data_IF_183692967250
#
_entry.id   IF_183692967250
#
_cell.length_a   1.000
_cell.length_b   1.000
_cell.length_c   1.000
_cell.angle_alpha   90.00
_cell.angle_beta   90.00
_cell.angle_gamma   90.00
#
_symmetry.space_group_name_H-M   'P 1'
#
loop_
_entity.id
_entity.type
_entity.pdbx_description
1 polymer ?
#
# COMPACT_ATOMS: atom_id res chain seq x y z
N UNK A 1 9.57 -14.67 7.51
CA UNK A 1 8.11 -14.98 8.10
C UNK A 1 8.43 -13.85 9.46
N UNK A 2 9.30 -13.54 10.31
CA UNK A 2 9.14 -12.99 12.05
C UNK A 2 10.23 -11.68 11.48
N UNK A 3 10.87 -11.81 10.31
CA UNK A 3 11.00 -9.85 10.33
C UNK A 3 9.88 -9.62 9.51
N UNK A 4 9.30 -10.00 8.98
CA UNK A 4 8.67 -9.32 7.85
C UNK A 4 7.08 -9.07 9.02
N UNK A 5 6.78 -9.91 9.71
CA UNK A 5 5.58 -9.75 10.93
C UNK A 5 6.08 -8.35 11.66
N UNK A 6 7.29 -9.12 12.65
CA UNK A 6 7.45 -7.13 13.62
C UNK A 6 8.59 -6.05 13.12
N UNK A 7 9.17 -6.62 12.05
CA UNK A 7 9.23 -4.88 11.34
C UNK A 7 8.66 -4.35 9.96
N UNK A 8 8.43 -5.00 8.92
CA UNK A 8 7.82 -4.89 7.85
C UNK A 8 6.83 -4.36 7.78
N UNK A 9 5.85 -5.62 7.90
CA UNK A 9 4.16 -5.01 8.40
C UNK A 9 4.14 -3.88 9.52
N UNK A 10 4.54 -3.71 10.67
CA UNK A 10 4.30 -2.52 11.42
C UNK A 10 5.13 -1.06 10.61
N UNK A 11 6.11 -1.13 10.12
CA UNK A 11 6.72 -0.01 9.45
C UNK A 11 5.70 0.58 8.13
N UNK A 12 5.10 -0.58 7.41
CA UNK A 12 3.91 -0.12 6.53
C UNK A 12 2.86 0.36 7.00
N UNK A 13 2.39 -0.14 8.07
CA UNK A 13 1.53 0.52 8.87
C UNK A 13 1.81 1.80 9.58
N UNK A 14 3.04 2.13 9.93
CA UNK A 14 3.22 3.55 10.33
C UNK A 14 3.45 4.12 9.14
N UNK A 15 3.99 4.05 8.27
CA UNK A 15 3.98 4.97 7.11
C UNK A 15 2.46 5.17 6.44
N UNK A 16 1.64 4.48 6.57
CA UNK A 16 0.17 4.92 6.05
C UNK A 16 -0.66 5.66 7.24
N UNK A 17 -0.76 5.47 8.56
CA UNK A 17 -0.96 6.52 9.43
C UNK A 17 -0.20 8.14 9.58
N UNK A 18 1.56 8.08 9.60
CA UNK A 18 1.94 9.06 9.19
C UNK A 18 1.32 9.88 7.40
N UNK A 19 0.89 9.20 6.46
CA UNK A 19 0.54 9.96 5.38
C UNK A 19 -1.36 10.25 5.72
N UNK A 20 -1.81 9.25 6.44
CA UNK A 20 -3.27 9.89 6.83
C UNK A 20 -2.96 11.57 7.56
N UNK A 21 -2.02 11.42 8.60
CA UNK A 21 -1.64 12.99 9.63
C UNK A 21 -1.50 14.24 8.46
N UNK A 22 -0.83 13.85 7.03
CA UNK A 22 -0.49 14.68 6.37
C UNK A 22 -1.76 14.84 5.67
N UNK A 23 -2.63 14.10 5.29
CA UNK A 23 -3.79 14.64 4.75
C UNK A 23 -4.52 15.37 5.24
N UNK A 24 -4.69 14.66 6.84
CA UNK A 24 -5.74 15.31 7.64
C UNK A 24 -5.50 16.94 8.09
N UNK A 25 -4.00 17.37 8.58
CA UNK A 25 -4.10 18.81 8.73
C UNK A 25 -4.48 19.16 7.11
N UNK A 26 -4.15 18.96 6.02
CA UNK A 26 -4.26 19.72 4.98
C UNK A 26 -5.97 19.61 4.91
N UNK A 27 -6.41 18.04 4.99
CA UNK A 27 -8.19 18.86 5.13
C UNK A 27 -8.43 20.07 6.12
N UNK A 28 -7.73 19.98 7.24
CA UNK A 28 -8.36 21.07 8.54
C UNK A 28 -7.69 22.65 7.97
N UNK A 29 -6.92 22.42 7.16
CA UNK A 29 -6.39 23.83 7.19
C UNK A 29 -5.61 24.33 8.20
N UNK A 30 -4.95 23.33 9.04
CA UNK A 30 -4.15 23.95 10.00
C UNK A 30 -2.81 24.13 9.77
N UNK A 31 -2.67 25.46 10.09
CA UNK A 31 -1.23 25.78 9.99
C UNK A 31 -0.40 26.22 11.12
N UNK A 32 0.84 26.09 11.43
CA UNK A 32 1.35 25.50 12.30
C UNK A 32 2.62 26.32 12.84
N UNK A 33 3.01 27.15 13.80
CA UNK A 33 3.86 28.47 14.24
C UNK A 33 5.12 27.78 14.49
N UNK A 34 5.27 26.39 14.42
CA UNK A 34 6.75 25.55 15.03
C UNK A 34 6.94 24.51 14.47
N UNK A 35 7.96 23.99 13.96
CA UNK A 35 7.85 22.77 13.03
C UNK A 35 7.67 21.56 14.74
N UNK A 36 7.99 22.19 15.83
CA UNK A 36 8.09 20.70 17.17
C UNK A 36 6.47 20.53 17.04
N UNK A 37 5.68 21.62 17.04
CA UNK A 37 4.54 21.55 17.40
C UNK A 37 3.79 21.01 15.85
N UNK A 38 4.19 21.18 14.89
CA UNK A 38 3.46 20.37 13.48
C UNK A 38 3.80 18.61 13.92
N UNK A 39 5.18 18.40 14.32
CA UNK A 39 5.87 17.21 14.38
C UNK A 39 4.66 16.22 14.97
N UNK A 40 4.63 16.53 16.47
CA UNK A 40 4.04 16.87 17.78
C UNK A 40 2.34 16.27 17.19
N UNK A 41 1.52 16.83 16.44
CA UNK A 41 0.34 17.36 15.86
C UNK A 41 0.66 15.86 14.99
N UNK A 42 1.28 15.79 14.01
CA UNK A 42 1.46 14.57 12.83
C UNK A 42 1.19 13.53 13.74
N UNK A 43 2.16 13.61 14.69
CA UNK A 43 1.93 12.07 15.74
C UNK A 43 1.19 11.67 16.58
N UNK A 44 0.25 12.96 16.91
CA UNK A 44 -0.72 12.43 18.05
C UNK A 44 -1.89 12.02 17.25
N UNK A 45 -2.27 12.62 15.90
CA UNK A 45 -3.36 12.66 15.12
C UNK A 45 -3.17 10.85 14.52
N UNK A 46 -1.24 10.35 14.05
CA UNK A 46 -1.21 9.17 13.44
C UNK A 46 -1.45 7.94 14.34
N UNK A 47 -1.86 8.40 15.67
CA UNK A 47 -1.97 7.42 17.01
C UNK A 47 -3.14 7.55 17.60
N UNK A 48 -3.71 8.66 17.24
CA UNK A 48 -5.47 8.72 17.63
C UNK A 48 -6.00 7.61 16.84
N UNK A 49 -5.64 7.50 15.61
CA UNK A 49 -6.29 7.01 14.33
C UNK A 49 -6.00 5.60 14.51
N UNK A 50 -4.42 5.47 15.03
CA UNK A 50 -3.94 3.87 14.93
C UNK A 50 -4.98 3.44 16.11
N UNK A 51 -4.95 3.95 17.82
CA UNK A 51 -5.64 3.14 18.40
C UNK A 51 -7.53 3.43 18.25
N UNK A 52 -7.82 4.30 17.55
CA UNK A 52 -9.29 4.02 17.34
C UNK A 52 -9.21 2.73 16.21
N UNK A 53 -8.62 2.66 15.18
CA UNK A 53 -8.86 1.49 14.13
C UNK A 53 -8.17 0.05 15.37
N UNK A 54 -7.13 -0.31 16.25
CA UNK A 54 -7.11 -1.28 16.97
C UNK A 54 -8.36 -1.43 17.88
N UNK A 55 -8.73 -0.48 18.51
CA UNK A 55 -9.59 -0.93 19.60
C UNK A 55 -11.35 -1.03 18.99
N UNK A 56 -11.61 -0.76 17.74
CA UNK A 56 -12.47 -0.79 16.38
C UNK A 56 -12.16 -2.93 15.93
N UNK A 57 -10.80 -3.22 16.10
CA UNK A 57 -10.62 -4.49 15.44
C UNK A 57 -10.61 -5.36 16.94
N UNK A 58 -10.21 -4.80 17.58
CA UNK A 58 -10.63 -5.80 19.43
C UNK A 58 -12.29 -6.01 19.38
N UNK A 59 -13.37 -5.54 19.18
CA UNK A 59 -14.33 -6.00 18.61
C UNK A 59 -15.08 -6.51 17.22
N UNK A 60 -16.15 -6.99 17.58
CA UNK A 60 -16.68 -7.85 15.85
C UNK A 60 -16.08 -7.76 14.61
N UNK A 61 -14.99 -8.27 14.15
CA UNK A 61 -14.66 -8.58 13.14
C UNK A 61 -15.51 -8.41 11.83
N UNK A 62 -16.62 -9.40 12.13
CA UNK A 62 -17.91 -9.59 11.06
C UNK A 62 -18.64 -8.28 10.52
N UNK A 63 -19.08 -7.47 12.11
CA UNK A 63 -19.76 -6.82 11.75
C UNK A 63 -19.38 -5.37 11.87
N UNK A 64 -18.09 -5.07 12.44
CA UNK A 64 -17.82 -3.56 12.33
C UNK A 64 -16.76 -3.35 11.54
N UNK A 65 -15.62 -4.19 11.27
CA UNK A 65 -14.17 -3.68 10.63
C UNK A 65 -14.73 -3.86 9.04
N UNK A 66 -15.64 -4.96 8.67
CA UNK A 66 -16.12 -5.05 7.56
C UNK A 66 -16.56 -3.97 7.14
N UNK A 67 -17.63 -3.16 7.71
CA UNK A 67 -18.20 -2.11 7.42
C UNK A 67 -17.42 -1.06 7.51
N UNK A 68 -16.77 -0.77 8.10
CA UNK A 68 -15.50 0.21 7.92
C UNK A 68 -14.72 0.26 6.69
N UNK A 69 -14.58 -1.15 6.39
CA UNK A 69 -13.70 -1.20 5.00
C UNK A 69 -14.70 -1.03 3.46
N UNK A 70 -16.28 -2.00 4.07
CA UNK A 70 -17.19 -1.20 2.63
C UNK A 70 -17.33 0.13 2.87
N UNK A 71 -17.34 1.12 3.45
CA UNK A 71 -17.46 2.70 3.90
C UNK A 71 -16.07 2.84 3.25
N UNK A 72 -15.00 2.78 3.45
CA UNK A 72 -13.71 3.04 2.63
C UNK A 72 -13.67 3.18 1.05
N UNK A 73 -14.11 1.53 0.93
CA UNK A 73 -14.54 1.33 -0.61
C UNK A 73 -15.12 2.13 -1.41
N UNK A 74 -16.59 2.35 -1.03
CA UNK A 74 -17.19 3.22 -1.56
C UNK A 74 -16.65 4.75 -1.36
N UNK A 75 -15.92 4.98 -0.66
CA UNK A 75 -15.04 6.18 -0.77
C UNK A 75 -14.13 6.37 -1.92
N UNK A 76 -13.32 5.31 -1.77
CA UNK A 76 -12.38 5.30 -3.48
C UNK A 76 -12.79 5.26 -4.38
N UNK A 77 -14.27 4.57 -4.92
CA UNK A 77 -14.86 4.63 -6.35
C UNK A 77 -15.62 6.40 -6.08
N UNK A 78 -15.69 6.84 -4.82
CA UNK A 78 -16.90 8.17 -5.10
C UNK A 78 -15.75 9.30 -5.46
N UNK A 79 -14.41 9.41 -4.86
CA UNK A 79 -13.15 9.67 -5.00
C UNK A 79 -13.27 9.67 -6.66
N UNK A 80 -12.67 8.42 -6.93
CA UNK A 80 -11.50 8.03 -8.08
C UNK A 80 -13.41 8.80 -9.38
N UNK A 81 -14.31 8.64 -9.02
CA UNK A 81 -15.69 8.50 -9.89
C UNK A 81 -15.60 10.28 -10.14
N UNK A 82 -15.59 10.96 -8.88
CA UNK A 82 -15.57 12.45 -8.90
C UNK A 82 -14.62 12.83 -10.02
N UNK A 83 -13.05 12.75 -9.91
CA UNK A 83 -11.94 13.02 -10.74
C UNK A 83 -12.39 12.20 -12.45
N UNK A 84 -13.13 11.58 -12.26
CA UNK A 84 -13.30 11.06 -13.64
C UNK A 84 -14.21 11.58 -14.25
N UNK A 85 -15.29 11.53 -13.96
CA UNK A 85 -17.08 12.76 -14.68
C UNK A 85 -16.28 13.65 -14.67
N UNK A 86 -15.68 14.65 -14.00
CA UNK A 86 -14.77 16.15 -13.94
C UNK A 86 -14.24 15.93 -15.11
N UNK A 87 -13.07 14.77 -15.26
CA UNK A 87 -12.13 15.02 -16.47
C UNK A 87 -12.95 14.72 -17.85
N UNK A 88 -14.22 13.95 -17.99
CA UNK A 88 -14.89 13.78 -18.87
C UNK A 88 -15.73 14.88 -19.16
N UNK A 89 -16.15 15.35 -18.46
CA UNK A 89 -16.90 16.74 -18.67
C UNK A 89 -15.95 17.80 -19.49
N UNK A 90 -14.49 17.94 -18.79
CA UNK A 90 -13.89 18.99 -18.99
C UNK A 90 -13.31 18.73 -20.83
N UNK A 91 -13.18 17.52 -20.92
CA UNK A 91 -12.81 16.75 -22.22
C UNK A 91 -14.00 17.60 -23.05
N UNK A 92 -15.65 17.31 -22.65
CA UNK A 92 -16.50 17.22 -23.69
C UNK A 92 -16.94 18.67 -24.20
N UNK A 93 -16.42 19.64 -23.00
CA UNK A 93 -17.48 20.79 -22.81
C UNK A 93 -16.04 21.95 -22.45
N UNK A 94 -15.27 21.74 -21.89
CA UNK A 94 -14.29 22.58 -21.29
C UNK A 94 -13.08 23.50 -22.39
N UNK A 95 -13.54 24.72 -21.91
CA UNK A 95 -13.06 25.65 -23.01
C UNK A 95 -11.04 25.57 -22.97
N UNK A 96 -10.89 25.11 -21.64
CA UNK A 96 -9.18 25.49 -21.56
C UNK A 96 -8.37 24.14 -20.82
N UNK A 97 -9.43 22.60 -22.12
CA UNK A 97 -8.69 21.46 -22.33
C UNK A 97 -7.00 21.37 -22.44
N UNK A 98 -6.17 21.07 -21.75
CA UNK A 98 -4.97 20.80 -22.56
C UNK A 98 -4.65 19.81 -23.09
N UNK A 99 -5.00 20.35 -24.28
CA UNK A 99 -4.75 19.10 -25.78
C UNK A 99 -3.80 18.88 -25.86
N UNK A 100 -2.86 20.05 -25.43
CA UNK A 100 -1.34 19.53 -26.77
C UNK A 100 -0.63 18.30 -25.79
N UNK A 101 -1.10 17.78 -24.89
CA UNK A 101 -0.87 16.47 -24.13
C UNK A 101 -1.29 15.14 -24.70
N UNK A 102 -1.91 15.26 -25.58
CA UNK A 102 -2.26 14.60 -26.26
C UNK A 102 -1.77 14.41 -27.85
N UNK A 103 -1.65 16.05 -27.95
CA UNK A 103 -1.31 15.68 -29.57
C UNK A 103 0.65 15.97 -29.47
N UNK A 104 0.96 15.90 -28.48
CA UNK A 104 2.60 15.89 -28.42
C UNK A 104 2.83 15.11 -27.25
N UNK A 105 2.64 13.51 -26.98
CA UNK A 105 2.38 12.71 -25.53
C UNK A 105 4.12 12.87 -24.84
N UNK A 106 4.99 12.30 -26.42
CA UNK A 106 6.12 12.02 -25.78
C UNK A 106 7.14 13.44 -25.79
N UNK A 107 6.87 14.65 -25.86
CA UNK A 107 7.25 15.38 -26.65
C UNK A 107 8.66 15.85 -24.94
N UNK A 108 9.81 15.94 -25.27
CA UNK A 108 10.52 16.31 -23.76
C UNK A 108 10.66 14.89 -22.59
N UNK A 109 10.01 13.90 -23.19
CA UNK A 109 9.95 12.60 -22.68
C UNK A 109 11.74 12.06 -22.66
N UNK A 110 12.86 12.23 -21.57
CA UNK A 110 13.65 11.27 -21.25
C UNK A 110 13.74 9.73 -21.41
N UNK A 111 13.83 8.95 -22.85
CA UNK A 111 14.01 7.77 -23.31
C UNK A 111 14.98 7.05 -23.14
N UNK A 112 15.73 7.37 -22.30
CA UNK A 112 16.92 6.41 -21.53
C UNK A 112 16.52 5.74 -20.68
N UNK A 113 17.08 4.27 -20.89
CA UNK A 113 16.20 2.65 -20.26
C UNK A 113 16.21 2.99 -18.87
N UNK A 114 17.03 3.59 -18.19
CA UNK A 114 16.76 4.02 -16.60
C UNK A 114 15.21 4.50 -16.39
N UNK A 115 15.14 5.52 -16.66
CA UNK A 115 14.51 6.23 -16.71
C UNK A 115 12.61 5.99 -17.08
N UNK A 116 12.76 5.25 -17.93
CA UNK A 116 11.71 4.52 -18.36
C UNK A 116 11.51 3.17 -17.40
N UNK A 117 12.91 2.48 -16.58
CA UNK A 117 12.70 1.48 -15.63
C UNK A 117 11.94 1.77 -14.71
N UNK A 118 12.19 3.50 -13.97
CA UNK A 118 11.88 4.06 -12.74
C UNK A 118 10.79 4.60 -12.89
N UNK A 119 9.93 5.34 -14.57
CA UNK A 119 8.43 5.65 -14.33
C UNK A 119 7.64 4.26 -14.16
N UNK A 120 8.01 2.89 -15.11
CA UNK A 120 7.47 1.53 -14.81
C UNK A 120 7.28 1.68 -13.22
N UNK A 121 8.66 1.24 -12.41
CA UNK A 121 8.24 1.26 -11.40
C UNK A 121 7.84 2.30 -10.52
N UNK A 122 7.12 3.27 -10.55
CA UNK A 122 6.47 4.39 -10.14
C UNK A 122 4.76 3.79 -10.44
N UNK A 123 4.87 3.46 -11.21
CA UNK A 123 3.93 2.54 -11.52
C UNK A 123 3.13 1.31 -11.26
N UNK A 124 4.43 0.29 -10.71
CA UNK A 124 4.16 -0.74 -10.15
C UNK A 124 4.35 -0.97 -8.35
N UNK A 125 4.55 0.31 -8.31
CA UNK A 125 4.25 0.72 -6.46
C UNK A 125 2.89 1.21 -6.25
N UNK A 126 2.35 1.78 -7.36
CA UNK A 126 0.82 1.80 -7.36
C UNK A 126 -0.09 0.80 -7.18
N UNK A 127 0.17 -0.65 -8.03
CA UNK A 127 -0.42 -1.63 -7.65
C UNK A 127 0.00 -2.52 -6.73
N UNK A 128 0.91 -2.14 -5.76
CA UNK A 128 1.01 -3.01 -4.11
C UNK A 128 -0.11 -3.15 -3.59
N UNK A 129 -0.05 -4.04 -2.92
CA UNK A 129 -0.95 -4.85 -1.95
C UNK A 129 -1.67 -5.83 -2.36
N UNK A 130 -1.73 -6.33 -3.50
CA UNK A 130 -2.22 -7.17 -3.94
C UNK A 130 -2.53 -8.81 -3.13
N UNK A 131 -1.22 -8.90 -2.65
CA UNK A 131 -0.89 -10.13 -1.84
C UNK A 131 -1.64 -10.10 -0.15
N UNK A 132 -2.06 -9.06 0.20
CA UNK A 132 -3.06 -8.50 1.30
C UNK A 132 -4.09 -9.86 1.69
N UNK A 133 -4.92 -10.04 0.53
CA UNK A 133 -5.72 -10.90 0.37
C UNK A 133 -5.47 -12.51 0.75
N UNK A 134 -4.48 -12.68 0.79
CA UNK A 134 -3.92 -14.09 0.76
C UNK A 134 -3.73 -14.31 2.62
N UNK A 135 -3.54 -13.17 3.47
CA UNK A 135 -3.63 -13.63 4.45
C UNK A 135 -5.36 -13.68 5.54
N UNK A 136 -6.25 -13.37 4.48
CA UNK A 136 -7.35 -13.76 5.33
C UNK A 136 -8.28 -15.15 4.29
N UNK A 137 -7.14 -15.93 4.01
CA UNK A 137 -7.76 -17.02 2.84
C UNK A 137 -8.44 -18.24 3.29
N UNK A 138 -8.21 -17.97 5.04
CA UNK A 138 -8.94 -19.14 5.89
C UNK A 138 -10.79 -18.72 5.82
N UNK A 139 -10.62 -17.02 5.73
CA UNK A 139 -12.21 -16.62 6.00
C UNK A 139 -12.70 -16.84 4.63
N UNK A 140 -12.07 -17.38 3.37
CA UNK A 140 -12.85 -16.92 1.97
C UNK A 140 -13.64 -18.17 1.45
N UNK A 141 -15.06 -18.38 1.07
CA UNK A 141 -15.46 -19.34 0.55
C UNK A 141 -14.70 -19.67 -0.25
N UNK A 142 -14.61 -21.06 -0.46
CA UNK A 142 -14.43 -21.83 -1.66
C UNK A 142 -12.82 -21.02 -2.73
N UNK A 143 -11.90 -20.71 -1.70
CA UNK A 143 -10.66 -20.08 -1.97
C UNK A 143 -10.51 -20.47 -3.63
N UNK A 144 -9.94 -21.92 -3.43
CA UNK A 144 -9.27 -22.49 -4.81
C UNK A 144 -10.00 -21.30 -6.15
N UNK A 145 -11.45 -21.00 -6.23
CA UNK A 145 -12.05 -20.87 -7.32
C UNK A 145 -12.40 -19.09 -6.88
N UNK A 146 -12.51 -18.76 -5.43
CA UNK A 146 -12.66 -17.54 -5.53
C UNK A 146 -11.63 -16.46 -5.25
N UNK A 147 -10.64 -16.81 -4.82
CA UNK A 147 -9.38 -16.05 -5.42
C UNK A 147 -8.40 -15.71 -6.07
N UNK A 148 -8.25 -16.61 -7.58
CA UNK A 148 -7.95 -16.38 -8.80
C UNK A 148 -8.69 -15.48 -9.30
N UNK A 149 -10.31 -15.30 -9.52
CA UNK A 149 -11.55 -14.83 -9.62
C UNK A 149 -11.30 -12.74 -9.28
N UNK A 150 -11.17 -13.41 -7.93
CA UNK A 150 -11.01 -12.16 -7.21
C UNK A 150 -9.38 -11.00 -7.47
N UNK A 151 -8.59 -11.59 -7.76
CA UNK A 151 -7.64 -11.25 -8.09
C UNK A 151 -7.96 -10.28 -9.54
N UNK A 152 -8.08 -10.82 -10.10
CA UNK A 152 -8.12 -11.00 -11.87
C UNK A 152 -8.90 -9.42 -11.98
N UNK A 153 -10.22 -9.61 -11.62
CA UNK A 153 -11.09 -9.00 -11.81
C UNK A 153 -10.86 -7.56 -10.71
N UNK A 154 -10.02 -7.84 -9.45
CA UNK A 154 -9.80 -6.71 -8.63
C UNK A 154 -9.00 -5.78 -9.81
N UNK A 155 -7.82 -6.53 -10.33
CA UNK A 155 -6.83 -6.15 -11.21
C UNK A 155 -7.17 -4.91 -12.08
N UNK A 156 -8.25 -5.72 -12.82
CA UNK A 156 -8.29 -5.04 -14.54
C UNK A 156 -9.49 -4.02 -14.03
N UNK A 157 -9.99 -4.00 -12.84
CA UNK A 157 -10.71 -2.43 -12.33
C UNK A 157 -9.76 -1.50 -11.67
N UNK A 158 -9.29 -1.76 -10.68
CA UNK A 158 -7.68 -0.63 -10.57
C UNK A 158 -7.66 -0.21 -11.26
N UNK A 159 -7.03 -0.66 -12.68
CA UNK A 159 -5.99 -1.03 -13.98
C UNK A 159 -6.84 0.91 -14.59
N UNK A 160 -8.24 0.22 -15.46
CA UNK A 160 -9.27 1.11 -15.59
C UNK A 160 -9.67 1.86 -14.88
N UNK A 161 -9.45 2.16 -13.82
CA UNK A 161 -9.72 3.54 -12.70
C UNK A 161 -8.67 4.36 -13.12
N UNK A 162 -7.03 4.07 -12.78
CA UNK A 162 -5.95 4.39 -12.62
C UNK A 162 -5.42 5.01 -13.62
N UNK A 163 -5.80 4.12 -15.30
CA UNK A 163 -5.60 5.05 -16.26
C UNK A 163 -6.72 5.98 -16.83
N UNK A 164 -8.28 5.99 -16.23
CA UNK A 164 -8.64 6.86 -16.99
C UNK A 164 -9.15 8.22 -15.95
N UNK A 165 -8.44 8.18 -14.46
CA UNK A 165 -7.47 9.29 -13.34
C UNK A 165 -6.63 10.00 -14.25
N UNK A 166 -5.55 9.11 -14.30
CA UNK A 166 -4.50 9.50 -15.17
C UNK A 166 -4.95 10.34 -16.37
N UNK A 167 -6.23 9.73 -17.31
CA UNK A 167 -6.14 10.78 -18.45
C UNK A 167 -7.37 11.71 -18.08
N UNK A 168 -8.00 11.79 -17.13
CA UNK A 168 -8.61 13.17 -16.47
C UNK A 168 -7.65 14.46 -16.14
N UNK A 169 -6.45 13.86 -14.99
CA UNK A 169 -5.15 14.75 -14.58
C UNK A 169 -4.92 15.79 -16.12
N UNK A 170 -4.61 14.85 -17.20
CA UNK A 170 -3.90 15.24 -18.26
C UNK A 170 -4.83 15.95 -18.94
N UNK A 171 -6.10 16.29 -18.96
CA UNK A 171 -7.03 17.08 -19.87
C UNK A 171 -7.34 18.35 -19.12
N UNK A 172 -6.74 18.24 -17.94
CA UNK A 172 -6.86 19.45 -16.93
C UNK A 172 -5.54 20.10 -16.75
N UNK A 173 -4.36 19.59 -16.50
CA UNK A 173 -3.14 19.73 -15.99
C UNK A 173 -2.47 20.00 -16.67
N UNK A 174 -1.27 20.64 -16.77
CA UNK A 174 -0.12 20.58 -18.02
C UNK A 174 1.01 19.51 -17.40
N UNK A 175 1.84 19.00 -17.48
CA UNK A 175 2.98 18.12 -17.29
C UNK A 175 3.82 18.79 -16.31
N UNK A 176 3.97 20.05 -16.44
CA UNK A 176 4.77 21.15 -15.65
C UNK A 176 4.10 20.99 -14.12
N UNK A 177 2.60 21.76 -14.10
CA UNK A 177 1.89 21.99 -12.79
C UNK A 177 1.63 20.10 -12.43
N UNK A 178 1.78 18.79 -12.81
CA UNK A 178 1.86 17.73 -12.29
C UNK A 178 3.15 17.53 -11.59
N UNK A 179 3.67 17.97 -12.07
CA UNK A 179 5.50 17.41 -11.60
C UNK A 179 5.78 18.71 -10.41
N UNK A 180 5.29 19.91 -10.16
CA UNK A 180 5.29 20.89 -9.65
C UNK A 180 4.33 20.18 -7.84
N UNK A 181 3.44 19.49 -8.31
CA UNK A 181 2.43 19.32 -7.36
C UNK A 181 2.87 18.00 -6.39
N UNK A 182 3.00 18.11 -4.56
CA UNK A 182 2.71 17.41 -4.28
C UNK A 182 2.21 16.40 -3.94
N UNK A 183 0.23 16.43 -4.88
CA UNK A 183 -0.68 16.35 -4.53
C UNK A 183 -1.46 16.68 -5.68
N UNK A 184 -1.67 15.68 -6.63
CA UNK A 184 -1.82 16.07 -7.88
C UNK A 184 -3.41 16.05 -8.46
N UNK A 185 -4.28 15.18 -7.30
CA UNK A 185 -5.90 15.40 -7.17
C UNK A 185 -6.05 16.26 -6.53
N UNK A 186 -5.62 17.20 -5.65
CA UNK A 186 -5.93 18.10 -4.88
C UNK A 186 -5.83 19.00 -6.30
N UNK A 187 -5.01 19.46 -6.76
CA UNK A 187 -4.39 20.73 -7.08
C UNK A 187 -5.65 20.35 -8.55
N UNK A 188 -5.58 19.27 -8.91
CA UNK A 188 -6.60 18.92 -9.99
C UNK A 188 -7.97 19.33 -9.77
N UNK A 189 -8.39 18.62 -8.03
CA UNK A 189 -10.04 19.71 -7.51
C UNK A 189 -10.20 21.34 -7.71
N UNK A 190 -9.18 21.59 -7.06
CA UNK A 190 -8.98 22.98 -6.95
C UNK A 190 -8.80 24.09 -7.92
N UNK A 191 -8.49 23.69 -9.21
CA UNK A 191 -8.30 24.06 -10.65
C UNK A 191 -9.85 24.11 -11.31
N UNK A 192 -10.32 22.42 -10.71
CA UNK A 192 -11.43 22.43 -11.56
C UNK A 192 -12.89 22.64 -11.05
N UNK A 193 -12.66 23.18 -9.82
CA UNK A 193 -14.17 23.20 -9.18
C UNK A 193 -14.06 23.87 -7.31
N UNK A 194 -12.91 24.73 -7.83
CA UNK A 194 -12.65 25.48 -7.24
C UNK A 194 -11.58 25.46 -5.84
N UNK A 195 -11.58 26.39 -5.30
CA UNK A 195 -10.41 26.17 -4.20
C UNK A 195 -10.56 25.95 -2.89
N UNK A 196 -12.05 25.44 -2.32
CA UNK A 196 -12.42 24.94 -1.44
C UNK A 196 -12.57 23.13 -1.40
N UNK A 197 -12.90 23.11 -2.88
CA UNK A 197 -12.77 21.59 -3.48
C UNK A 197 -11.52 21.14 -2.88
N UNK A 198 -10.30 20.91 -2.73
CA UNK A 198 -9.07 20.56 -2.50
C UNK A 198 -9.10 19.85 -1.01
N UNK A 199 -9.89 21.02 -0.44
CA UNK A 199 -10.14 20.15 1.50
C UNK A 199 -11.29 19.01 1.28
N UNK A 200 -11.97 19.03 0.35
CA UNK A 200 -13.10 17.86 0.18
C UNK A 200 -12.12 16.51 -0.53
N UNK A 201 -11.17 16.69 -1.28
CA UNK A 201 -10.49 15.55 -1.92
C UNK A 201 -9.44 15.34 -0.74
N UNK A 202 -9.11 15.74 0.49
CA UNK A 202 -8.07 15.67 1.33
C UNK A 202 -8.41 14.76 2.21
N UNK A 203 -10.28 15.38 2.69
CA UNK A 203 -10.87 14.53 3.11
C UNK A 203 -11.45 12.78 3.01
N UNK A 204 -11.44 12.72 1.58
CA UNK A 204 -12.09 11.38 0.88
C UNK A 204 -10.55 10.95 0.86
N UNK A 205 -9.26 11.29 0.86
CA UNK A 205 -8.23 10.82 0.69
C UNK A 205 -7.79 10.00 2.29
N UNK A 206 -8.30 11.20 3.40
CA UNK A 206 -8.12 10.80 4.28
C UNK A 206 -9.04 9.25 4.90
N UNK A 207 -10.45 9.17 4.32
CA UNK A 207 -11.32 8.05 4.35
C UNK A 207 -11.24 6.73 3.68
N UNK A 208 -10.10 6.93 2.44
CA UNK A 208 -9.08 6.02 2.00
C UNK A 208 -8.30 5.07 2.67
N UNK A 209 -7.46 6.48 3.12
CA UNK A 209 -6.44 5.49 3.98
C UNK A 209 -6.69 4.77 5.65
N UNK A 210 -8.18 5.33 6.11
CA UNK A 210 -8.69 4.63 7.34
C UNK A 210 -8.76 2.95 6.70
N UNK A 211 -9.36 3.01 5.63
CA UNK A 211 -10.00 1.65 4.92
C UNK A 211 -8.51 0.92 4.93
N UNK A 212 -7.21 1.59 4.40
CA UNK A 212 -5.89 1.06 3.78
C UNK A 212 -5.18 0.73 5.20
N UNK A 213 -5.41 1.29 6.22
CA UNK A 213 -4.33 0.87 7.43
C UNK A 213 -5.67 0.49 8.52
N UNK A 214 -6.91 0.10 8.56
CA UNK A 214 -7.53 -0.79 8.70
C UNK A 214 -7.29 -2.57 8.16
N UNK A 215 -7.30 -2.49 7.01
CA UNK A 215 -7.32 -3.89 5.93
C UNK A 215 -5.28 -4.23 6.08
N UNK A 216 -4.25 -3.24 6.75
CA UNK A 216 -3.24 -3.57 7.06
C UNK A 216 -2.77 -4.02 8.28
N UNK A 217 -3.98 -3.62 9.00
CA UNK A 217 -3.81 -3.96 10.98
C UNK A 217 -4.24 -5.59 11.08
N UNK A 218 -5.39 -5.62 10.06
CA UNK A 218 -6.21 -6.87 9.76
C UNK A 218 -5.25 -7.73 9.12
N UNK A 219 -4.43 -7.81 8.34
CA UNK A 219 -3.50 -8.68 7.39
C UNK A 219 -1.88 -8.68 8.38
N UNK A 220 -1.97 -7.76 9.14
CA UNK A 220 -0.77 -7.78 10.12
C UNK A 220 -0.89 -8.80 11.40
N UNK A 221 -1.64 -8.59 11.92
CA UNK A 221 -1.91 -9.44 13.02
C UNK A 221 -2.61 -11.13 12.87
N UNK A 222 -3.46 -11.33 11.37
CA UNK A 222 -2.64 -12.18 11.44
C UNK A 222 -2.20 -12.76 10.92
N UNK A 223 -1.11 -12.71 10.34
CA UNK A 223 0.34 -12.81 9.78
C UNK A 223 0.78 -13.32 10.77
N UNK A 224 0.69 -12.33 12.16
CA UNK A 224 1.36 -12.81 13.48
C UNK A 224 0.98 -13.70 13.89
N UNK A 225 -0.90 -13.99 13.94
CA UNK A 225 -1.10 -14.95 15.05
C UNK A 225 -0.64 -16.32 13.80
N UNK A 226 -0.49 -16.54 12.65
CA UNK A 226 -0.30 -17.81 12.10
C UNK A 226 1.56 -17.88 12.11
N UNK A 227 1.90 -17.31 11.94
CA UNK A 227 3.61 -17.28 12.27
C UNK A 227 3.77 -18.18 13.89
N UNK A 228 2.65 -17.61 14.73
CA UNK A 228 3.21 -18.03 16.12
C UNK A 228 2.19 -19.68 16.42
N UNK A 229 1.31 -20.20 15.30
CA UNK A 229 0.57 -21.30 15.35
C UNK A 229 1.94 -22.23 14.91
N UNK A 230 2.64 -21.48 13.62
CA UNK A 230 3.85 -22.72 13.21
C UNK A 230 5.00 -22.43 13.92
N UNK A 231 5.05 -22.00 15.61
CA UNK A 231 6.05 -21.85 16.56
C UNK A 231 7.41 -20.95 15.92
N UNK A 232 6.82 -19.94 15.21
CA UNK A 232 8.24 -19.17 14.76
C UNK A 232 8.47 -17.77 15.78
N UNK A 233 7.19 -17.66 16.64
CA UNK A 233 6.90 -16.62 17.17
C UNK A 233 6.28 -17.41 19.00
N UNK A 234 7.04 -16.44 19.80
CA UNK A 234 6.06 -16.91 21.39
C UNK A 234 4.83 -17.40 20.79
N UNK A 235 4.06 -18.50 21.51
CA UNK A 235 3.00 -18.91 21.93
C UNK A 235 1.83 -18.06 22.00
N UNK A 236 1.86 -16.69 22.85
CA UNK A 236 1.33 -15.64 22.81
C UNK A 236 0.46 -14.99 22.09
N UNK A 237 1.12 -14.81 20.56
CA UNK A 237 0.58 -14.28 19.32
C UNK A 237 -0.75 -15.09 19.02
N UNK A 238 -0.30 -16.64 19.21
CA UNK A 238 -1.32 -17.70 18.89
C UNK A 238 -2.98 -17.33 19.19
N UNK A 239 -2.88 -16.62 20.43
CA UNK A 239 -4.20 -16.70 21.35
C UNK A 239 -5.02 -16.18 20.69
N UNK A 240 -6.17 -16.78 20.37
CA UNK A 240 -7.74 -15.74 19.58
C UNK A 240 -8.69 -15.33 20.81
N UNK A 241 -9.65 -14.49 20.71
CA UNK A 241 -10.71 -14.60 21.47
C UNK A 241 -11.42 -15.08 20.89
N UNK A 242 -12.60 -16.44 21.78
CA UNK A 242 -13.58 -17.32 20.80
C UNK A 242 -15.07 -15.78 20.62
N UNK A 243 -15.37 -14.79 21.28
CA UNK A 243 -16.46 -14.32 21.10
C UNK A 243 -16.31 -13.31 19.65
N UNK A 244 -15.15 -12.97 19.35
CA UNK A 244 -15.20 -11.82 18.39
C UNK A 244 -14.21 -12.57 17.05
N UNK A 245 -13.49 -13.35 17.22
CA UNK A 245 -12.31 -14.35 16.30
C UNK A 245 -11.39 -13.43 16.46
N UNK A 246 -11.00 -12.49 17.05
CA UNK A 246 -9.58 -11.17 17.25
C UNK A 246 -9.00 -11.88 18.15
N UNK A 247 -7.27 -11.87 16.99
CA UNK A 247 -6.31 -11.96 17.84
C UNK A 247 -5.45 -10.76 18.30
N UNK A 248 -6.34 -10.56 19.48
CA UNK A 248 -6.37 -9.30 20.62
C UNK A 248 -4.47 -8.91 20.49
N UNK A 249 -3.68 -10.26 21.19
CA UNK A 249 -2.59 -10.16 21.62
C UNK A 249 -1.35 -9.29 20.24
N UNK A 250 -2.10 -10.15 19.33
CA UNK A 250 -0.67 -10.30 18.31
C UNK A 250 -1.04 -8.50 17.41
N UNK A 251 -1.98 -8.19 17.51
CA UNK A 251 -2.99 -7.04 17.24
C UNK A 251 -2.34 -5.69 18.02
N UNK A 252 -2.08 -6.08 19.72
CA UNK A 252 -1.46 -5.28 20.74
C UNK A 252 -0.56 -4.58 19.93
N UNK A 253 0.54 -5.76 19.97
CA UNK A 253 2.07 -5.85 19.48
C UNK A 253 2.04 -5.42 18.53
N UNK A 254 1.36 -5.76 17.19
CA UNK A 254 1.24 -4.50 15.96
C UNK A 254 1.05 -3.32 15.74
N UNK A 255 0.60 -2.58 16.92
CA UNK A 255 -0.08 -1.36 16.98
C UNK A 255 0.94 -0.76 17.49
N UNK A 256 1.75 -1.16 18.88
CA UNK A 256 2.86 -1.06 19.85
C UNK A 256 4.36 -0.38 18.68
N UNK A 257 4.57 -1.26 17.95
CA UNK A 257 5.06 -1.51 17.18
C UNK A 257 4.90 -0.73 16.01
N UNK A 258 4.21 -0.58 15.35
CA UNK A 258 4.04 0.63 14.32
C UNK A 258 4.41 1.89 14.93
N UNK A 259 3.82 2.33 16.12
CA UNK A 259 4.12 3.29 17.02
C UNK A 259 5.35 3.91 17.12
N UNK A 260 6.06 2.98 17.35
CA UNK A 260 7.28 2.72 17.86
C UNK A 260 8.36 2.78 16.42
N UNK A 261 8.18 2.08 15.82
CA UNK A 261 8.88 2.11 14.44
C UNK A 261 8.76 4.11 13.80
N UNK A 262 7.52 4.73 13.74
CA UNK A 262 7.26 5.51 13.57
C UNK A 262 8.27 6.81 13.94
N UNK A 263 9.07 6.35 14.67
CA UNK A 263 10.15 7.31 15.71
C UNK A 263 11.23 7.30 14.89
N UNK A 264 11.24 5.91 13.83
CA UNK A 264 12.63 5.70 13.45
C UNK A 264 12.70 5.97 11.77
N UNK A 265 13.18 7.32 12.02
CA UNK A 265 13.39 8.17 10.57
C UNK A 265 12.45 8.92 9.74
N UNK A 266 12.54 9.21 8.71
CA UNK A 266 11.43 10.30 7.92
C UNK A 266 10.81 8.86 7.01
N UNK A 267 9.54 9.53 6.55
CA UNK A 267 8.68 8.73 5.97
C UNK A 267 9.23 8.41 4.38
N UNK A 268 10.32 9.12 3.95
CA UNK A 268 10.58 8.75 3.05
C UNK A 268 11.54 7.81 3.13
N UNK A 269 12.50 7.51 3.78
CA UNK A 269 13.42 6.83 4.47
C UNK A 269 12.68 5.41 4.95
N UNK A 270 11.65 5.23 5.62
CA UNK A 270 10.53 4.57 5.72
C UNK A 270 10.43 3.57 4.72
N UNK A 271 9.71 4.50 3.66
CA UNK A 271 8.77 3.79 2.29
C UNK A 271 10.19 3.04 2.20
N UNK A 272 11.50 3.50 1.88
CA UNK A 272 12.45 3.04 1.28
C UNK A 272 13.04 1.69 1.60
N UNK A 273 13.39 1.58 3.26
CA UNK A 273 13.57 0.60 3.69
C UNK A 273 12.27 -0.36 3.77
N UNK A 274 11.00 -0.02 3.80
CA UNK A 274 10.34 -1.31 3.54
C UNK A 274 10.13 -2.03 2.23
N UNK A 275 10.02 -1.14 1.10
CA UNK A 275 10.11 -1.21 -0.26
C UNK A 275 11.35 -2.20 -0.45
N UNK A 276 12.95 -2.03 -0.30
CA UNK A 276 14.37 -2.78 -0.45
C UNK A 276 13.53 -4.13 0.04
N UNK A 277 13.42 -4.40 1.52
CA UNK A 277 12.62 -5.15 2.04
C UNK A 277 11.44 -6.20 1.96
N UNK A 278 10.87 -5.74 1.39
CA UNK A 278 9.75 -6.56 0.80
C UNK A 278 10.07 -7.01 -0.97
N UNK A 279 10.76 -6.44 -1.64
CA UNK A 279 11.19 -6.58 -3.14
C UNK A 279 12.03 -7.95 -2.69
N UNK A 280 13.06 -7.71 -1.57
CA UNK A 280 14.19 -8.67 -1.91
C UNK A 280 13.44 -10.26 -0.76
N UNK A 281 12.36 -10.02 0.00
CA UNK A 281 11.64 -11.17 0.24
C UNK A 281 10.55 -11.66 -1.08
N UNK A 282 10.29 -11.20 -1.70
CA UNK A 282 9.67 -11.38 -2.72
C UNK A 282 10.74 -12.25 -3.65
N UNK A 283 11.69 -12.02 -4.30
CA UNK A 283 12.87 -12.26 -5.10
C UNK A 283 13.06 -13.71 -4.67
N UNK A 284 12.80 -13.40 -2.98
CA UNK A 284 13.61 -15.28 -2.29
C UNK A 284 12.51 -15.91 -2.10
N UNK A 285 10.91 -15.63 -2.18
CA UNK A 285 9.47 -16.40 -2.61
C UNK A 285 10.02 -17.10 -3.93
N UNK A 286 10.02 -16.28 -4.29
CA UNK A 286 10.10 -16.74 -6.08
C UNK A 286 11.03 -17.96 -6.11
N UNK A 287 12.51 -17.69 -6.23
CA UNK A 287 13.42 -18.51 -5.96
C UNK A 287 13.30 -20.13 -5.06
N UNK A 288 12.56 -19.79 -3.74
CA UNK A 288 11.61 -20.95 -3.35
C UNK A 288 10.25 -21.41 -4.52
N UNK A 289 10.28 -21.22 -4.90
CA UNK A 289 8.39 -21.42 -6.05
C UNK A 289 9.68 -22.24 -6.52
N UNK A 290 10.49 -21.43 -7.76
CA UNK A 290 11.41 -22.56 -8.88
C UNK A 290 11.59 -23.73 -8.20
N UNK A 291 12.52 -23.73 -6.61
CA UNK A 291 13.02 -25.31 -6.32
C UNK A 291 12.01 -25.77 -5.81
N UNK A 292 10.77 -25.65 -5.21
CA UNK A 292 9.43 -26.43 -5.56
C UNK A 292 9.20 -26.80 -6.91
N UNK A 293 8.98 -26.03 -7.94
CA UNK A 293 8.81 -26.50 -9.25
C UNK A 293 9.35 -27.54 -10.02
N UNK A 294 11.26 -27.22 -9.81
CA UNK A 294 11.69 -28.31 -10.27
C UNK A 294 12.23 -29.68 -9.18
N UNK A 295 11.07 -29.69 -8.41
CA UNK A 295 11.20 -30.92 -6.96
C UNK A 295 12.63 -30.70 -6.53
N UNK A 296 13.37 -29.60 -6.38
CA UNK A 296 15.34 -30.04 -6.00
C UNK A 296 15.11 -30.54 -4.53
N UNK A 297 14.12 -29.36 -3.82
CA UNK A 297 13.63 -30.05 -2.18
C UNK A 297 13.07 -31.27 -2.11
N UNK A 298 12.72 -32.00 -3.06
CA UNK A 298 11.63 -32.77 -2.68
C UNK A 298 10.54 -32.70 -1.80
N UNK A 299 9.66 -31.33 -1.52
CA UNK A 299 8.55 -31.37 -0.69
C UNK A 299 7.14 -31.54 -1.29
N UNK A 300 6.39 -32.24 -0.31
CA UNK A 300 5.11 -33.14 -1.04
C UNK A 300 4.26 -31.59 -1.48
N UNK A 301 4.29 -31.66 -2.64
CA UNK A 301 3.36 -30.37 -3.12
C UNK A 301 1.39 -30.43 -3.34
N UNK A 302 0.58 -30.06 -2.72
CA UNK A 302 -0.66 -30.19 -2.63
C UNK A 302 -1.45 -30.91 -4.11
N UNK A 303 -2.24 -31.88 -4.28
CA UNK A 303 -2.65 -32.27 -5.27
C UNK A 303 -3.35 -31.19 -6.36
N UNK A 304 -4.37 -30.42 -5.20
CA UNK A 304 -4.61 -29.34 -5.66
C UNK A 304 -4.70 -27.87 -5.98
N UNK A 305 -2.69 -27.92 -6.20
CA UNK A 305 -2.66 -26.98 -5.70
C UNK A 305 -2.48 -25.83 -7.46
N UNK A 306 -2.39 -24.84 -7.37
CA UNK A 306 -2.70 -23.89 -9.06
C UNK A 306 -1.55 -23.94 -9.27
N UNK A 307 -1.55 -24.17 -10.64
CA UNK A 307 -0.27 -24.10 -11.54
C UNK A 307 -0.18 -23.13 -12.79
N UNK A 308 0.80 -21.95 -12.40
CA UNK A 308 0.78 -20.85 -13.86
C UNK A 308 1.85 -21.81 -14.90
N UNK A 309 2.10 -20.83 -15.46
CA UNK A 309 3.25 -21.28 -16.82
C UNK A 309 4.38 -20.53 -15.84
N UNK A 310 5.59 -21.34 -16.18
CA UNK A 310 6.43 -21.10 -15.82
C UNK A 310 7.40 -19.44 -16.26
N UNK A 311 6.88 -18.94 -17.29
CA UNK A 311 7.10 -17.27 -17.89
C UNK A 311 6.79 -16.60 -16.93
N UNK A 312 5.43 -16.92 -16.02
CA UNK A 312 4.93 -15.70 -15.37
C UNK A 312 5.91 -15.10 -13.94
N UNK A 313 6.91 -16.64 -12.80
CA UNK A 313 7.44 -16.36 -12.20
C UNK A 313 8.95 -15.77 -12.69
N UNK A 314 8.81 -16.51 -13.48
CA UNK A 314 10.29 -15.40 -14.12
C UNK A 314 10.30 -13.85 -14.50
N UNK A 315 9.27 -13.68 -15.46
CA UNK A 315 9.15 -12.08 -15.59
C UNK A 315 9.28 -11.56 -14.14
N UNK A 316 8.12 -11.83 -12.94
CA UNK A 316 7.98 -11.21 -11.58
C UNK A 316 9.49 -11.45 -10.53
N UNK A 317 10.24 -12.27 -11.26
CA UNK A 317 11.68 -13.00 -10.35
C UNK A 317 12.91 -11.53 -10.83
N UNK A 318 12.71 -11.36 -12.10
CA UNK A 318 13.32 -10.27 -12.96
C UNK A 318 13.20 -8.83 -12.65
N UNK A 319 11.71 -8.55 -12.34
CA UNK A 319 11.13 -7.19 -11.84
C UNK A 319 11.37 -7.38 -10.81
N UNK A 320 11.19 -8.11 -9.75
CA UNK A 320 11.77 -7.93 -8.25
C UNK A 320 13.09 -7.62 -8.09
N UNK A 321 14.45 -8.55 -8.47
CA UNK A 321 15.43 -8.12 -8.76
C UNK A 321 15.84 -6.51 -9.52
N UNK A 322 15.18 -5.95 -10.13
CA UNK A 322 15.54 -5.27 -10.68
C UNK A 322 14.78 -3.90 -9.68
N UNK A 323 14.23 -3.87 -9.12
CA UNK A 323 13.56 -2.88 -7.85
C UNK A 323 14.53 -2.79 -6.69
N UNK A 324 15.05 -4.28 -6.68
CA UNK A 324 16.28 -4.18 -5.10
C UNK A 324 17.24 -3.01 -5.69
N UNK A 325 17.58 -3.52 -7.48
CA UNK A 325 18.93 -2.74 -7.17
C UNK A 325 18.30 -1.36 -7.85
N UNK A 326 17.27 -0.96 -7.88
CA UNK A 326 17.24 0.52 -7.90
C UNK A 326 17.32 1.15 -6.62
N UNK A 327 16.70 0.52 -5.43
CA UNK A 327 16.55 0.98 -4.05
C UNK A 327 17.27 1.29 -4.01
N UNK A 328 18.97 -0.15 -4.04
CA UNK A 328 20.30 0.26 -3.77
C UNK A 328 20.84 1.46 -4.30
N UNK A 329 20.62 2.07 -5.39
CA UNK A 329 21.39 2.77 -6.40
C UNK A 329 20.41 4.30 -6.00
N UNK A 330 19.56 3.91 -5.61
CA UNK A 330 18.82 5.55 -5.00
C UNK A 330 18.62 5.76 -3.46
N UNK A 331 19.27 4.55 -2.72
CA UNK A 331 19.33 4.55 -1.30
C UNK A 331 19.54 3.63 -0.96
N UNK A 332 21.15 3.68 -1.26
CA UNK A 332 22.45 2.69 0.02
C UNK A 332 22.24 2.64 0.72
N UNK A 333 22.01 3.65 1.70
CA UNK A 333 21.95 3.48 3.35
C UNK A 333 20.55 2.38 3.76
N UNK A 334 19.46 3.17 3.45
CA UNK A 334 18.69 2.09 3.29
C UNK A 334 18.01 0.45 2.89
N UNK A 335 19.14 0.22 1.93
CA UNK A 335 19.50 -1.21 1.70
C UNK A 335 20.21 -2.05 2.75
N UNK A 336 21.47 -1.07 3.25
CA UNK A 336 21.89 -1.65 3.91
C UNK A 336 21.24 -2.00 5.63
N UNK A 337 20.64 -0.89 5.96
CA UNK A 337 19.30 -1.24 7.09
C UNK A 337 18.30 -1.94 6.56
N UNK A 338 18.10 -2.35 6.00
CA UNK A 338 17.32 -3.56 5.10
C UNK A 338 17.72 -4.72 5.49
N UNK A 339 18.99 -4.75 4.72
CA UNK A 339 19.53 -5.79 4.72
C UNK A 339 20.30 -6.74 6.15
N UNK A 340 20.62 -5.50 7.27
CA UNK A 340 20.43 -5.90 8.83
C UNK A 340 19.36 -6.60 9.20
N UNK A 341 18.27 -5.59 8.63
CA UNK A 341 16.86 -6.06 9.53
C UNK A 341 16.81 -7.16 9.17
N UNK A 342 16.88 -7.72 7.99
CA UNK A 342 17.18 -9.67 7.66
C UNK A 342 17.61 -9.96 7.99
N UNK A 343 19.14 -9.66 8.29
CA UNK A 343 20.13 -10.56 8.93
C UNK A 343 20.01 -11.06 10.25
N UNK A 344 19.30 -10.12 11.14
CA UNK A 344 18.55 -10.22 12.83
C UNK A 344 18.01 -11.36 12.97
N UNK A 345 17.05 -12.06 11.61
CA UNK A 345 16.58 -13.38 11.82
C UNK A 345 17.81 -14.80 11.48
N UNK A 346 18.96 -14.34 11.36
CA UNK A 346 20.00 -15.77 11.09
C UNK A 346 20.64 -16.00 12.38
N UNK A 347 20.62 -14.65 13.72
CA UNK A 347 21.24 -14.64 14.69
C UNK A 347 19.98 -15.19 15.88
N UNK A 348 18.60 -15.37 15.39
CA UNK A 348 17.74 -16.00 16.40
C UNK A 348 16.96 -17.31 16.24
#
# INVERSE_FOLDING_TARGET
MSTSCLFINPCGLAIQIETFSVYAIRCLNIEFCDESTRIIAHKLISFSLLLLLFFINCFSLRHVVSRVQIISVIAKFVASGIIIICGIYFLLFGKNVQFNNFYHPFENTNLRPGNIALALFGGLYSYDGWDILNYGIEDVKSPRRTMPFAIIVSMIVCASIYVLMNLSFFMVLSVTEMQSSHAVAMLFAEKTMGPHFKYLIALLVCIVLIGSVNASLFGGSRFLWASARERHLPAFFSVINREHDSPRAALFVHVVLAMFLSFLGNLEEMISYVAFTVWIIRSITMLCLFNIRFNICKRPVHEKAIRVPLILPIIFLIVCLSLVSITIIQSFKSSIVGLLILAIRLAI
#
